data_IF_136486955832
#
_entry.id   IF_136486955832
#
_cell.length_a   1.000
_cell.length_b   1.000
_cell.length_c   1.000
_cell.angle_alpha   90.00
_cell.angle_beta   90.00
_cell.angle_gamma   90.00
#
_symmetry.space_group_name_H-M   'P 1'
#
loop_
_entity.id
_entity.type
_entity.pdbx_description
1 polymer ?
#
# COMPACT_ATOMS: atom_id res chain seq x y z
N UNK A 1 -4.63 1.20 27.27
CA UNK A 1 -5.15 0.89 25.93
C UNK A 1 -3.37 1.11 25.22
N UNK A 2 -3.37 -0.19 24.50
CA UNK A 2 -2.11 -0.16 22.82
C UNK A 2 -0.70 0.11 23.99
N UNK A 3 -0.54 -0.52 25.05
CA UNK A 3 0.87 -0.21 25.31
C UNK A 3 2.07 -0.17 24.42
N UNK A 4 2.12 -1.13 23.64
CA UNK A 4 2.71 -1.15 22.40
C UNK A 4 3.22 -0.15 21.81
N UNK A 5 2.10 0.92 21.78
CA UNK A 5 2.28 1.63 20.70
C UNK A 5 3.26 3.21 21.18
N UNK A 6 4.35 3.34 20.75
CA UNK A 6 4.96 4.46 20.92
C UNK A 6 3.94 5.69 20.88
N UNK A 7 3.03 6.29 21.18
CA UNK A 7 2.60 7.47 21.62
C UNK A 7 3.26 8.38 21.39
N UNK A 8 4.76 9.29 21.34
CA UNK A 8 5.25 9.89 20.95
C UNK A 8 5.84 9.80 19.83
N UNK A 9 5.62 8.98 18.87
CA UNK A 9 6.01 8.69 17.45
C UNK A 9 5.55 9.77 16.47
N UNK A 10 6.17 10.66 15.66
CA UNK A 10 5.59 11.32 14.68
C UNK A 10 4.27 10.61 14.11
N UNK A 11 4.56 9.41 13.89
CA UNK A 11 2.78 8.45 13.22
C UNK A 11 1.73 8.71 14.02
N UNK A 12 1.68 8.82 15.31
CA UNK A 12 0.90 8.97 16.42
C UNK A 12 0.59 10.01 17.26
N UNK A 13 1.53 11.31 16.75
CA UNK A 13 1.60 12.49 16.59
C UNK A 13 0.04 12.86 16.19
N UNK A 14 -0.70 14.10 17.20
CA UNK A 14 -1.74 14.70 16.54
C UNK A 14 -1.42 16.12 16.15
N UNK A 15 -0.49 16.35 15.69
CA UNK A 15 0.36 17.28 15.24
C UNK A 15 -0.42 18.14 14.08
N UNK A 16 -1.05 17.27 12.86
CA UNK A 16 -1.54 18.14 11.92
C UNK A 16 -0.35 17.84 10.66
N UNK A 17 0.78 17.72 10.89
CA UNK A 17 1.51 17.61 10.02
C UNK A 17 2.11 16.33 9.20
N UNK A 18 1.82 15.24 10.10
CA UNK A 18 1.92 13.87 9.34
C UNK A 18 1.71 12.84 9.88
N UNK A 19 1.24 11.52 9.65
CA UNK A 19 0.92 10.45 10.81
C UNK A 19 -0.39 9.50 10.18
N UNK A 20 -0.58 9.19 11.07
CA UNK A 20 -1.70 8.03 10.98
C UNK A 20 -3.44 8.85 11.10
N UNK A 21 -2.92 9.80 12.45
CA UNK A 21 -4.33 10.45 12.78
C UNK A 21 -4.13 11.84 12.40
N UNK A 22 -5.69 12.05 11.94
CA UNK A 22 -6.20 13.31 12.27
C UNK A 22 -6.22 14.51 13.20
N UNK A 23 -6.38 15.67 13.32
CA UNK A 23 -6.33 16.79 14.14
C UNK A 23 -7.87 16.37 15.09
N UNK A 24 -7.24 16.05 16.13
CA UNK A 24 -8.30 15.49 17.43
C UNK A 24 -8.04 14.26 17.60
N UNK A 25 -8.42 12.98 16.69
CA UNK A 25 -8.12 12.04 16.85
C UNK A 25 -6.86 11.43 17.94
N UNK A 26 -6.95 10.37 18.58
CA UNK A 26 -6.28 9.60 19.26
C UNK A 26 -6.35 7.86 18.85
N UNK A 27 -4.95 7.34 19.30
CA UNK A 27 -4.97 5.92 18.26
C UNK A 27 -6.55 5.26 19.08
N UNK A 28 -6.49 5.39 19.94
CA UNK A 28 -7.88 4.84 20.66
C UNK A 28 -9.15 4.83 19.19
N UNK A 29 -9.29 6.39 19.20
CA UNK A 29 -10.17 6.93 18.61
C UNK A 29 -10.01 6.39 17.18
N UNK A 30 -9.14 6.35 16.71
CA UNK A 30 -8.67 5.97 15.32
C UNK A 30 -9.18 4.30 15.10
N UNK A 31 -8.44 3.88 15.75
CA UNK A 31 -8.88 2.10 15.96
C UNK A 31 -10.23 1.68 16.36
N UNK A 32 -10.87 2.43 16.99
CA UNK A 32 -12.48 1.92 17.07
C UNK A 32 -13.12 3.01 15.64
N UNK A 33 -13.36 3.50 15.56
CA UNK A 33 -13.60 3.83 13.57
C UNK A 33 -13.48 2.52 12.58
N UNK A 34 -12.19 2.23 13.09
CA UNK A 34 -11.53 1.43 11.65
C UNK A 34 -12.33 0.55 12.20
N UNK A 35 -12.25 -0.56 13.68
CA UNK A 35 -13.08 -1.59 14.21
C UNK A 35 -14.95 -1.39 13.48
N UNK A 36 -15.53 -0.20 13.50
CA UNK A 36 -16.70 0.10 13.69
C UNK A 36 -17.23 0.19 11.74
N UNK A 37 -16.13 0.65 11.16
CA UNK A 37 -16.43 0.41 9.61
C UNK A 37 -16.12 -0.85 8.91
N UNK A 38 -15.81 -1.86 9.63
CA UNK A 38 -15.19 -3.15 9.53
C UNK A 38 -16.14 -4.00 10.09
N UNK A 39 -17.24 -3.80 10.79
CA UNK A 39 -17.75 -4.31 11.55
C UNK A 39 -19.49 -4.09 10.84
N UNK A 40 -19.30 -3.32 10.28
CA UNK A 40 -20.82 -2.64 8.86
C UNK A 40 -20.61 -3.30 8.06
N UNK A 41 -19.34 -4.05 7.39
CA UNK A 41 -19.67 -5.02 6.21
C UNK A 41 -19.37 -6.14 6.38
N UNK A 42 -18.84 -6.33 7.49
CA UNK A 42 -19.22 -7.75 8.10
C UNK A 42 -20.51 -8.41 9.38
N UNK A 43 -21.71 -8.11 9.02
CA UNK A 43 -22.62 -7.75 9.76
C UNK A 43 -23.37 -9.66 9.80
N UNK A 44 -22.47 -10.56 9.50
CA UNK A 44 -22.72 -12.17 10.35
C UNK A 44 -21.73 -12.36 11.19
N UNK A 45 -20.69 -11.46 11.66
CA UNK A 45 -19.76 -11.61 13.20
C UNK A 45 -19.87 -10.52 13.78
N UNK A 46 -20.81 -11.00 14.63
CA UNK A 46 -21.54 -9.70 15.55
C UNK A 46 -20.13 -9.73 16.76
N UNK A 47 -19.42 -10.56 17.01
CA UNK A 47 -18.08 -10.01 17.87
C UNK A 47 -16.60 -9.74 17.44
N UNK A 48 -16.95 -9.42 16.03
CA UNK A 48 -15.81 -8.83 15.39
C UNK A 48 -15.12 -7.62 15.81
N UNK A 49 -15.62 -6.60 16.20
CA UNK A 49 -15.22 -5.14 16.87
C UNK A 49 -14.47 -5.42 18.12
N UNK A 50 -15.15 -6.55 19.09
CA UNK A 50 -14.98 -6.53 20.31
C UNK A 50 -13.17 -7.45 19.85
N UNK A 51 -13.31 -8.48 19.25
CA UNK A 51 -12.13 -9.43 18.81
C UNK A 51 -11.12 -8.85 18.36
N UNK A 52 -11.48 -8.00 17.55
CA UNK A 52 -10.03 -7.18 16.66
C UNK A 52 -9.58 -5.86 17.64
N UNK A 53 -10.50 -5.13 18.10
CA UNK A 53 -10.00 -4.72 19.58
C UNK A 53 -8.87 -4.73 20.47
N UNK A 54 -9.48 -5.95 21.10
CA UNK A 54 -8.83 -6.95 22.32
C UNK A 54 -7.53 -7.14 21.58
N UNK A 55 -7.39 -8.18 20.48
CA UNK A 55 -6.03 -8.60 19.69
C UNK A 55 -5.08 -7.55 19.35
N UNK A 56 -5.44 -6.34 18.93
CA UNK A 56 -5.07 -5.01 18.52
C UNK A 56 -4.15 -4.80 20.16
N UNK A 57 -5.27 -4.87 20.97
CA UNK A 57 -4.60 -3.68 22.39
C UNK A 57 -3.55 -4.41 22.82
N UNK A 58 -3.70 -5.97 22.71
CA UNK A 58 -2.52 -6.84 23.19
C UNK A 58 -1.38 -6.71 22.63
N UNK A 59 -1.32 -6.14 21.16
CA UNK A 59 -0.33 -6.21 20.10
C UNK A 59 0.20 -7.41 19.48
N UNK A 60 -1.10 -8.22 19.87
CA UNK A 60 -0.82 -9.77 18.82
C UNK A 60 -0.61 -9.33 17.01
N UNK A 61 -1.45 -8.36 16.56
CA UNK A 61 -1.09 -7.82 15.36
C UNK A 61 -0.77 -5.95 15.18
N UNK A 62 -0.36 -6.00 14.21
CA UNK A 62 -0.34 -4.13 13.68
C UNK A 62 -0.76 -4.09 12.32
N UNK A 63 -1.36 -3.22 12.38
CA UNK A 63 -2.28 -2.53 10.83
C UNK A 63 -1.11 -1.78 10.14
N UNK A 64 -1.27 -2.37 8.36
CA UNK A 64 -0.51 -1.32 7.86
C UNK A 64 -0.39 0.09 7.70
N UNK A 65 0.43 1.01 7.40
CA UNK A 65 0.26 2.30 7.36
C UNK A 65 -1.32 2.91 6.56
N UNK A 66 -1.50 2.71 5.25
CA UNK A 66 -2.48 3.05 4.69
C UNK A 66 -3.79 2.20 4.98
N UNK A 67 -3.92 1.31 5.48
CA UNK A 67 -5.46 0.58 6.23
C UNK A 67 -5.51 1.75 7.54
N UNK A 68 -4.40 1.69 8.27
CA UNK A 68 -4.69 3.19 9.54
C UNK A 68 -5.12 4.21 8.97
N UNK A 69 -4.72 5.11 7.98
CA UNK A 69 -4.94 6.03 7.06
C UNK A 69 -6.12 6.30 6.35
N UNK A 70 -6.89 5.21 6.07
CA UNK A 70 -7.70 5.19 5.02
C UNK A 70 -8.76 4.49 5.28
N UNK A 71 -8.84 3.82 6.03
CA UNK A 71 -10.49 2.59 6.40
C UNK A 71 -11.13 3.86 7.53
N UNK A 72 -12.50 4.24 6.92
CA UNK A 72 -13.38 4.88 7.30
C UNK A 72 -13.04 6.29 7.13
N UNK A 73 -12.52 6.34 5.97
CA UNK A 73 -12.20 8.14 5.44
C UNK A 73 -12.61 7.82 4.28
N UNK A 74 -12.63 9.16 3.46
CA UNK A 74 -12.96 9.24 2.14
C UNK A 74 -12.84 9.20 0.77
N UNK A 75 -11.03 9.07 1.11
CA UNK A 75 -10.44 9.36 -0.26
C UNK A 75 -9.33 8.34 -0.02
N UNK A 76 -9.07 7.08 0.65
CA UNK A 76 -8.04 6.38 0.37
C UNK A 76 -7.82 4.89 -0.20
N UNK A 77 -7.15 4.47 -0.22
CA UNK A 77 -6.90 2.65 -0.58
C UNK A 77 -6.05 2.36 0.67
N UNK A 78 -7.22 1.13 1.22
CA UNK A 78 -6.73 0.34 2.04
C UNK A 78 -5.53 -0.56 2.48
N UNK A 79 -5.07 -0.74 1.17
CA UNK A 79 -3.91 -2.09 0.28
C UNK A 79 -2.48 -0.52 0.56
N UNK A 80 -1.38 -1.80 1.26
CA UNK A 80 -0.40 -1.43 1.32
C UNK A 80 0.83 -1.47 0.18
N UNK A 81 0.88 -2.43 -0.86
CA UNK A 81 1.51 -2.49 -1.76
C UNK A 81 0.46 -3.33 -2.80
N UNK A 82 1.56 -3.39 -3.95
CA UNK A 82 0.84 -4.22 -5.24
C UNK A 82 2.07 -4.71 -5.85
N UNK A 83 1.77 -5.71 -6.53
CA UNK A 83 2.76 -6.04 -7.51
C UNK A 83 2.40 -6.32 -8.78
N UNK A 84 2.86 -6.39 -10.15
CA UNK A 84 2.62 -6.27 -11.45
C UNK A 84 3.32 -7.44 -12.40
N UNK A 85 2.83 -7.59 -12.95
CA UNK A 85 3.29 -8.41 -14.23
C UNK A 85 3.93 -7.79 -15.23
N UNK A 86 4.74 -7.53 -15.94
CA UNK A 86 5.26 -6.85 -16.63
C UNK A 86 5.52 -7.68 -17.73
N UNK A 87 5.18 -7.27 -18.99
CA UNK A 87 5.33 -8.19 -20.47
C UNK A 87 6.16 -7.69 -21.39
N UNK A 88 6.70 -8.59 -22.14
CA UNK A 88 8.00 -8.01 -23.03
C UNK A 88 7.26 -7.13 -24.41
N UNK A 89 6.47 -6.01 -24.17
CA UNK A 89 6.47 -4.70 -25.09
C UNK A 89 6.45 -3.66 -24.00
N UNK A 90 7.12 -2.60 -25.33
CA UNK A 90 6.79 -1.51 -24.74
C UNK A 90 5.29 -0.43 -23.90
N UNK A 91 4.45 -1.17 -24.85
CA UNK A 91 2.96 -1.07 -24.20
C UNK A 91 2.60 -1.81 -22.95
N UNK A 92 2.93 -2.39 -22.55
CA UNK A 92 3.03 -3.01 -20.76
C UNK A 92 3.95 -2.21 -20.10
N UNK A 93 5.64 -2.51 -20.57
CA UNK A 93 6.11 -1.63 -19.59
C UNK A 93 5.53 -0.23 -19.31
N UNK A 94 5.20 0.55 -20.43
CA UNK A 94 4.98 1.91 -20.29
C UNK A 94 3.28 2.19 -19.46
N UNK A 95 2.72 1.22 -19.81
CA UNK A 95 1.41 1.00 -18.79
C UNK A 95 1.94 0.95 -17.30
N UNK A 96 3.09 -0.11 -17.03
CA UNK A 96 3.21 -0.66 -15.91
C UNK A 96 3.83 0.40 -15.10
N UNK A 97 4.63 1.73 -15.99
CA UNK A 97 5.54 2.72 -15.19
C UNK A 97 3.95 3.35 -14.68
N UNK A 98 2.80 3.51 -15.87
CA UNK A 98 2.04 4.56 -15.36
C UNK A 98 1.01 4.26 -14.61
N UNK A 99 1.06 2.76 -14.19
CA UNK A 99 0.34 2.30 -13.04
C UNK A 99 0.99 2.47 -11.83
N UNK A 100 2.86 2.13 -11.67
CA UNK A 100 3.01 2.75 -10.21
C UNK A 100 3.50 3.86 -9.87
N UNK A 101 3.39 4.74 -10.60
CA UNK A 101 3.24 6.38 -10.80
C UNK A 101 1.87 6.65 -9.80
N UNK A 102 0.63 6.12 -10.50
CA UNK A 102 -0.57 6.57 -9.71
C UNK A 102 -0.85 5.55 -8.66
N UNK A 103 -0.27 4.75 -8.25
CA UNK A 103 -0.29 3.76 -6.89
C UNK A 103 0.81 4.69 -5.75
N UNK A 104 2.19 5.01 -6.53
CA UNK A 104 2.66 5.61 -5.40
C UNK A 104 2.57 7.05 -4.83
N UNK A 105 1.73 7.60 -5.55
CA UNK A 105 1.03 9.12 -5.45
C UNK A 105 -0.13 8.75 -4.35
N UNK A 106 -0.73 7.66 -4.26
CA UNK A 106 -1.78 7.34 -3.30
C UNK A 106 -0.76 6.72 -2.24
N UNK A 107 0.57 6.50 -2.37
CA UNK A 107 1.21 6.21 -0.83
C UNK A 107 1.31 4.62 -0.70
N UNK A 108 0.79 4.04 -1.96
CA UNK A 108 1.41 2.61 -2.03
C UNK A 108 3.09 2.48 -2.83
N UNK A 109 3.45 1.04 -2.16
CA UNK A 109 4.99 0.74 -2.48
C UNK A 109 4.06 -0.27 -3.64
N UNK A 110 5.01 -0.35 -4.55
CA UNK A 110 4.52 -1.34 -5.97
C UNK A 110 6.30 -1.65 -6.35
N UNK A 111 5.60 -3.10 -6.44
CA UNK A 111 6.60 -3.96 -7.19
C UNK A 111 6.17 -4.78 -8.41
N UNK A 112 6.83 -4.75 -9.33
CA UNK A 112 6.93 -5.87 -10.74
C UNK A 112 7.73 -7.09 -10.83
N UNK A 113 7.28 -8.38 -11.82
CA UNK A 113 7.83 -8.88 -12.04
C UNK A 113 8.23 -8.80 -13.52
N UNK A 114 9.20 -8.20 -14.10
CA UNK A 114 9.57 -8.39 -15.65
C UNK A 114 9.87 -9.67 -16.50
N UNK A 115 9.02 -10.58 -16.90
CA UNK A 115 9.36 -11.07 -18.02
C UNK A 115 9.56 -10.73 -19.34
N UNK A 116 10.88 -10.03 -19.39
CA UNK A 116 11.54 -9.25 -20.44
C UNK A 116 12.55 -10.53 -21.36
N UNK A 117 12.28 -10.41 -22.46
CA UNK A 117 13.68 -10.60 -22.95
C UNK A 117 14.55 -10.32 -23.20
N UNK A 118 16.05 -11.35 -23.26
CA UNK A 118 17.78 -10.42 -22.85
C UNK A 118 17.89 -9.83 -23.37
N UNK A 119 19.54 -8.89 -22.73
CA UNK A 119 20.13 -8.02 -23.97
C UNK A 119 20.63 -9.07 -25.16
N UNK A 120 20.40 -8.59 -26.64
CA UNK A 120 20.64 -8.78 -27.68
C UNK A 120 19.60 -9.90 -28.14
N UNK A 121 18.57 -9.98 -27.84
CA UNK A 121 17.28 -10.73 -28.49
C UNK A 121 17.20 -9.87 -29.32
N UNK A 122 16.65 -10.22 -30.57
CA UNK A 122 15.83 -9.42 -31.92
C UNK A 122 14.42 -8.79 -30.86
N UNK A 123 14.16 -7.46 -31.60
CA UNK A 123 13.20 -6.75 -31.13
C UNK A 123 12.27 -7.20 -32.45
N UNK A 124 12.23 -6.80 -33.52
CA UNK A 124 11.53 -6.90 -34.79
C UNK A 124 12.82 -7.39 -36.50
N UNK A 125 12.52 -7.84 -37.63
CA UNK A 125 13.28 -8.31 -38.40
C UNK A 125 13.92 -6.84 -38.96
N UNK A 126 14.23 -5.72 -38.04
CA UNK A 126 14.84 -4.67 -38.42
C UNK A 126 16.17 -4.68 -38.17
N UNK A 127 17.05 -5.89 -37.83
CA UNK A 127 18.44 -5.90 -36.96
C UNK A 127 18.56 -5.31 -35.50
N UNK A 128 17.49 -4.49 -34.61
CA UNK A 128 17.35 -3.84 -33.83
C UNK A 128 17.26 -4.75 -32.60
N UNK A 129 17.98 -4.92 -31.61
CA UNK A 129 18.32 -5.68 -30.10
C UNK A 129 17.67 -4.70 -29.03
N UNK A 130 17.41 -6.02 -28.27
CA UNK A 130 16.83 -5.45 -27.00
C UNK A 130 18.04 -4.88 -26.29
N UNK A 131 17.91 -4.23 -25.39
CA UNK A 131 18.72 -3.99 -24.02
C UNK A 131 18.53 -4.58 -22.74
N UNK A 132 18.03 -5.33 -23.03
CA UNK A 132 17.46 -5.95 -21.82
C UNK A 132 16.97 -5.53 -20.58
N UNK A 133 16.63 -6.40 -19.60
CA UNK A 133 15.39 -6.24 -18.17
C UNK A 133 16.09 -4.86 -17.78
N UNK A 134 17.76 -4.94 -17.35
CA UNK A 134 18.42 -4.13 -16.44
C UNK A 134 17.88 -2.44 -16.93
N UNK A 135 18.05 -2.44 -18.31
CA UNK A 135 17.93 -0.99 -18.78
C UNK A 135 16.19 -0.70 -18.30
N UNK A 136 14.75 -1.25 -18.79
CA UNK A 136 13.57 -0.78 -18.56
C UNK A 136 13.92 -0.91 -16.57
N UNK A 137 14.14 -2.35 -15.89
CA UNK A 137 14.11 -1.94 -14.75
C UNK A 137 15.08 -0.31 -13.79
N UNK A 138 15.64 0.17 -14.27
CA UNK A 138 15.84 1.28 -13.89
C UNK A 138 15.03 2.35 -13.86
N UNK A 139 14.42 2.79 -15.11
CA UNK A 139 13.25 3.38 -14.97
C UNK A 139 11.75 3.18 -14.20
N UNK A 140 12.00 2.03 -13.44
CA UNK A 140 10.86 1.85 -12.26
C UNK A 140 11.71 2.16 -10.45
N UNK A 141 13.47 2.57 -10.82
CA UNK A 141 13.89 3.31 -9.30
C UNK A 141 13.73 4.39 -9.16
N UNK A 142 12.71 5.33 -9.64
CA UNK A 142 12.31 6.76 -9.32
C UNK A 142 12.05 6.88 -7.60
#
# INVERSE_FOLDING_TARGET
>A
MYNWINKASSAYLNDGKSGYLLPGETPEIRFELIANTIQEVLPKNPTFKEEFLKYLDIGMYALSTPFITSVGRKSALPFSCSNQHIGDSMGEIAFAKGESAIMTKVGKGCSGYMDLRGAGAAITNSGISSPGSLYFAEGFRS
#
